data_IF_789324660498
#
_entry.id   IF_789324660498
#
_cell.length_a   1.000
_cell.length_b   1.000
_cell.length_c   1.000
_cell.angle_alpha   90.00
_cell.angle_beta   90.00
_cell.angle_gamma   90.00
#
_symmetry.space_group_name_H-M   'P 1'
#
loop_
_entity.id
_entity.type
_entity.pdbx_description
1 polymer ?
#
# COMPACT_ATOMS: atom_id res chain seq x y z
N UNK A 1 1.60 6.80 3.34
CA UNK A 1 1.84 7.86 2.46
C UNK A 1 0.97 8.80 3.02
N UNK A 2 1.58 9.69 3.74
CA UNK A 2 1.14 11.04 4.10
C UNK A 2 2.75 11.61 5.08
N UNK A 3 2.85 12.84 4.35
CA UNK A 3 2.21 13.72 3.72
C UNK A 3 2.82 13.11 2.04
N UNK A 4 2.63 13.48 0.98
CA UNK A 4 1.38 13.76 0.82
C UNK A 4 0.03 12.67 0.51
N UNK A 5 -0.77 12.63 1.25
CA UNK A 5 -2.25 11.92 1.64
C UNK A 5 -3.07 11.66 0.06
N UNK A 6 -2.27 11.27 -1.51
CA UNK A 6 -2.53 10.66 -2.18
C UNK A 6 -2.99 9.09 -1.99
N UNK A 7 -4.13 8.59 -2.61
CA UNK A 7 -4.08 7.22 -2.20
C UNK A 7 -2.95 6.65 -3.61
N UNK A 8 -2.73 4.87 -2.66
CA UNK A 8 -1.66 4.52 -3.85
C UNK A 8 -2.09 3.66 -4.58
N UNK A 9 -3.36 3.00 -3.95
CA UNK A 9 -4.48 2.45 -5.23
C UNK A 9 -5.94 2.72 -5.08
N UNK A 10 -6.85 3.10 -6.10
CA UNK A 10 -7.72 2.37 -6.18
C UNK A 10 -9.10 1.37 -6.59
N UNK A 11 -9.92 1.46 -6.21
CA UNK A 11 -10.85 -0.19 -6.61
C UNK A 11 -10.71 -0.48 -8.13
N UNK A 12 -10.20 -1.68 -8.50
CA UNK A 12 -9.77 -2.03 -10.14
C UNK A 12 -8.40 -1.79 -10.16
N UNK A 13 -7.84 -1.17 -9.88
CA UNK A 13 -6.20 -1.08 -10.07
C UNK A 13 -5.41 -2.38 -10.50
N UNK A 14 -4.69 -2.52 -11.04
CA UNK A 14 -3.53 -3.84 -11.32
C UNK A 14 -2.52 -3.09 -10.08
N UNK A 15 -2.11 -4.13 -9.49
CA UNK A 15 -1.21 -4.34 -8.26
C UNK A 15 0.13 -4.50 -8.92
N UNK A 16 1.00 -3.76 -9.16
CA UNK A 16 2.25 -3.89 -9.93
C UNK A 16 3.46 -4.25 -8.63
N UNK A 17 4.67 -4.40 -9.27
CA UNK A 17 5.69 -4.54 -8.42
C UNK A 17 6.16 -3.38 -8.02
N UNK A 18 6.21 -2.03 -8.94
CA UNK A 18 6.45 -0.98 -8.63
C UNK A 18 5.98 -0.44 -7.55
N UNK A 19 4.12 -0.47 -7.37
CA UNK A 19 3.35 0.07 -5.58
C UNK A 19 3.86 -0.57 -5.36
N UNK A 20 4.07 -2.01 -5.15
CA UNK A 20 5.01 -2.72 -3.78
C UNK A 20 6.24 -1.68 -3.32
N UNK A 21 7.18 -1.94 -3.88
CA UNK A 21 8.41 -1.01 -4.09
C UNK A 21 8.26 0.19 -3.50
N UNK A 22 7.32 0.85 -3.90
CA UNK A 22 7.24 2.31 -3.71
C UNK A 22 6.56 2.26 -1.95
N UNK A 23 5.85 1.40 -1.77
CA UNK A 23 5.30 1.35 -0.39
C UNK A 23 6.43 0.79 0.98
N UNK A 24 7.08 -0.36 0.40
CA UNK A 24 8.49 -0.74 0.71
C UNK A 24 9.17 0.39 1.33
N UNK A 25 9.34 1.50 0.45
CA UNK A 25 10.44 2.60 0.47
C UNK A 25 9.86 3.97 1.31
N UNK A 26 8.28 3.94 1.62
CA UNK A 26 7.89 4.49 2.69
C UNK A 26 7.33 3.85 3.67
N UNK A 27 7.88 3.21 4.00
CA UNK A 27 8.11 1.99 5.57
C UNK A 27 9.41 1.80 5.76
N UNK A 28 10.49 2.49 5.24
CA UNK A 28 11.66 2.76 5.50
C UNK A 28 11.75 3.70 5.61
N UNK A 29 11.30 4.67 5.57
CA UNK A 29 11.74 6.51 5.32
C UNK A 29 10.92 6.68 6.73
N UNK A 30 9.97 5.31 7.40
CA UNK A 30 9.65 5.47 8.93
C UNK A 30 7.95 6.48 8.25
N UNK A 31 7.36 7.06 7.32
CA UNK A 31 6.14 7.31 6.62
C UNK A 31 4.89 6.39 6.95
N UNK A 32 3.83 6.94 7.82
CA UNK A 32 2.94 6.60 7.94
C UNK A 32 1.94 5.73 6.73
N UNK A 33 2.09 4.56 6.79
CA UNK A 33 0.96 3.82 5.68
C UNK A 33 -0.28 3.78 6.04
N UNK A 34 -1.67 4.58 5.57
CA UNK A 34 -2.65 4.85 5.90
C UNK A 34 -3.72 3.49 4.96
N UNK A 35 -4.95 2.72 5.26
CA UNK A 35 -5.48 1.85 4.68
C UNK A 35 -5.57 0.63 4.48
N UNK A 36 -4.02 0.19 5.08
CA UNK A 36 -4.22 -1.30 4.79
C UNK A 36 -5.24 -1.89 6.11
N UNK A 37 -5.91 -2.77 5.85
CA UNK A 37 -6.20 -3.95 6.65
C UNK A 37 -5.11 -4.76 7.81
N UNK A 38 -4.33 -4.83 7.20
CA UNK A 38 -3.45 -5.18 7.98
C UNK A 38 -2.40 -4.08 8.58
N UNK A 39 -2.07 -4.01 9.40
CA UNK A 39 -1.09 -2.87 10.22
C UNK A 39 0.03 -2.88 10.05
N UNK A 40 0.61 -4.15 9.60
CA UNK A 40 1.87 -4.83 10.07
C UNK A 40 2.64 -5.08 8.21
N UNK A 41 1.73 -4.98 7.44
CA UNK A 41 1.85 -4.52 5.73
C UNK A 41 2.71 -5.88 5.47
N UNK A 42 1.78 -6.90 5.96
CA UNK A 42 3.07 -8.62 5.31
C UNK A 42 1.94 -9.14 4.53
N UNK A 43 0.44 -9.39 4.50
CA UNK A 43 -0.11 -9.87 3.78
C UNK A 43 -1.23 -8.79 2.86
N UNK A 44 -1.30 -9.94 1.39
CA UNK A 44 -2.51 -9.29 0.56
C UNK A 44 -3.73 -10.25 0.38
N UNK A 45 -4.57 -9.99 0.67
CA UNK A 45 -6.04 -10.32 1.20
C UNK A 45 -6.37 -10.35 -0.63
N UNK A 46 -6.70 -11.59 -0.92
CA UNK A 46 -7.23 -12.23 -2.59
C UNK A 46 -8.66 -12.40 -1.83
N UNK A 47 -9.81 -11.31 -2.75
CA UNK A 47 -10.93 -11.69 -2.62
C UNK A 47 -11.45 -12.20 -4.43
N UNK A 48 -11.48 -13.42 -3.85
CA UNK A 48 -12.06 -14.11 -5.71
C UNK A 48 -13.79 -14.36 -5.46
N UNK A 49 -14.39 -14.04 -6.56
CA UNK A 49 -15.67 -14.61 -7.33
C UNK A 49 -15.64 -15.30 -7.51
#
# INVERSE_FOLDING_TARGET
>A
VYPPGIPIFIPGELITEDNINYIRKNIEAGLPVQGPEDPEIKHLRIIKN
#
